data_IF_937479287534
#
_entry.id   IF_937479287534
#
_cell.length_a   1.000
_cell.length_b   1.000
_cell.length_c   1.000
_cell.angle_alpha   90.00
_cell.angle_beta   90.00
_cell.angle_gamma   90.00
#
_symmetry.space_group_name_H-M   'P 1'
#
loop_
_entity.id
_entity.type
_entity.pdbx_description
1 polymer ?
#
# COMPACT_ATOMS: atom_id res chain seq x y z
N UNK A 1 -27.37 -9.70 -29.13
CA UNK A 1 -28.67 -8.88 -27.99
C UNK A 1 -28.08 -8.17 -27.19
N UNK A 2 -28.05 -6.75 -26.87
CA UNK A 2 -27.43 -5.99 -26.01
C UNK A 2 -28.29 -6.15 -24.82
N UNK A 3 -27.70 -5.82 -23.49
CA UNK A 3 -27.73 -6.49 -22.42
C UNK A 3 -29.11 -5.51 -22.17
N UNK A 4 -29.60 -4.34 -22.71
CA UNK A 4 -30.36 -3.53 -22.57
C UNK A 4 -32.06 -3.64 -23.01
N UNK A 5 -32.24 -5.58 -23.91
CA UNK A 5 -32.73 -5.42 -24.59
C UNK A 5 -33.58 -6.95 -23.77
N UNK A 6 -32.96 -7.56 -22.14
CA UNK A 6 -32.66 -8.80 -21.57
C UNK A 6 -33.85 -8.59 -20.49
N UNK A 7 -34.36 -9.25 -20.02
CA UNK A 7 -35.46 -9.33 -19.30
C UNK A 7 -34.94 -9.63 -17.84
N UNK A 8 -35.05 -9.23 -16.52
CA UNK A 8 -34.46 -9.68 -15.52
C UNK A 8 -34.26 -10.59 -15.36
N UNK A 9 -34.76 -11.59 -15.53
CA UNK A 9 -34.85 -13.37 -15.50
C UNK A 9 -33.97 -13.73 -16.35
N UNK A 10 -34.20 -12.98 -17.44
CA UNK A 10 -32.81 -13.80 -18.63
C UNK A 10 -31.38 -13.16 -18.02
N UNK A 11 -31.05 -11.74 -17.63
CA UNK A 11 -29.83 -11.17 -17.30
C UNK A 11 -29.53 -12.22 -15.60
N UNK A 12 -30.63 -12.40 -14.86
CA UNK A 12 -30.54 -13.59 -13.78
C UNK A 12 -30.02 -14.95 -14.03
N UNK A 13 -30.46 -15.24 -15.09
CA UNK A 13 -29.80 -16.70 -15.20
C UNK A 13 -28.85 -17.07 -15.80
N UNK A 14 -28.53 -15.93 -16.46
CA UNK A 14 -26.94 -15.92 -17.33
C UNK A 14 -25.81 -14.98 -16.10
N UNK A 15 -26.05 -14.67 -15.03
CA UNK A 15 -25.36 -14.55 -14.13
C UNK A 15 -25.22 -15.68 -12.75
N UNK A 16 -26.28 -17.02 -13.02
CA UNK A 16 -26.15 -17.96 -12.01
C UNK A 16 -25.22 -18.78 -13.15
N UNK A 17 -25.36 -18.82 -14.36
CA UNK A 17 -24.23 -19.57 -15.65
C UNK A 17 -23.33 -19.02 -15.27
N UNK A 18 -22.82 -17.75 -15.42
CA UNK A 18 -21.32 -17.71 -15.28
C UNK A 18 -20.72 -17.57 -13.95
N UNK A 19 -21.33 -17.06 -12.66
CA UNK A 19 -20.99 -17.76 -11.44
C UNK A 19 -20.67 -19.32 -11.51
N UNK A 20 -21.74 -19.63 -12.01
CA UNK A 20 -21.23 -21.56 -12.21
C UNK A 20 -20.08 -21.95 -12.60
N UNK A 21 -19.57 -21.45 -13.93
CA UNK A 21 -18.60 -21.31 -14.33
C UNK A 21 -17.52 -20.96 -14.35
N UNK A 22 -17.30 -19.74 -13.54
CA UNK A 22 -16.32 -19.34 -12.58
C UNK A 22 -16.05 -19.73 -11.49
N UNK A 23 -16.98 -20.81 -11.10
CA UNK A 23 -16.41 -21.45 -9.59
C UNK A 23 -15.26 -22.98 -9.46
N UNK A 24 -14.65 -22.60 -8.87
CA UNK A 24 -13.35 -23.81 -9.69
C UNK A 24 -13.80 -25.14 -9.22
N UNK A 25 -13.66 -26.49 -9.89
CA UNK A 25 -13.89 -27.66 -9.85
C UNK A 25 -13.08 -28.40 -8.10
N UNK A 26 -13.81 -28.13 -7.26
CA UNK A 26 -13.69 -28.98 -6.07
C UNK A 26 -13.57 -30.34 -6.59
N UNK A 27 -12.73 -30.39 -6.58
CA UNK A 27 -11.85 -32.04 -6.61
C UNK A 27 -10.33 -32.68 -5.92
N UNK A 28 -10.65 -32.88 -4.42
CA UNK A 28 -9.84 -33.36 -3.71
C UNK A 28 -8.74 -34.01 -3.99
N UNK A 29 -7.83 -33.43 -4.34
CA UNK A 29 -5.87 -34.92 -3.79
C UNK A 29 -5.40 -33.53 -3.64
N UNK A 30 -4.50 -33.70 -2.69
CA UNK A 30 -3.59 -33.06 -1.66
C UNK A 30 -2.34 -32.17 -2.53
N UNK A 31 -1.67 -30.86 -1.84
CA UNK A 31 -0.33 -30.56 -1.61
C UNK A 31 -0.13 -29.57 -2.33
N UNK A 32 0.56 -28.12 -1.35
CA UNK A 32 1.08 -27.31 -1.99
C UNK A 32 0.33 -26.15 -2.56
N UNK A 33 -0.45 -24.41 -2.26
CA UNK A 33 0.10 -23.90 -1.52
C UNK A 33 -0.73 -23.14 -0.32
N UNK A 34 -1.54 -23.56 0.21
CA UNK A 34 -2.35 -22.85 0.61
C UNK A 34 -2.06 -22.04 2.26
N UNK A 35 -1.04 -21.20 1.82
CA UNK A 35 -0.35 -20.17 2.81
C UNK A 35 -0.99 -19.02 2.39
N UNK A 36 -1.40 -18.52 1.00
CA UNK A 36 -1.12 -17.33 0.44
C UNK A 36 -2.85 -16.07 1.39
N UNK A 37 -3.73 -16.17 2.06
CA UNK A 37 -4.35 -15.45 2.43
C UNK A 37 -4.68 -15.21 3.88
N UNK A 38 -3.81 -15.44 4.60
CA UNK A 38 -3.74 -15.50 6.43
C UNK A 38 -3.84 -14.00 6.35
N UNK A 39 -4.65 -12.94 5.68
CA UNK A 39 -4.72 -11.54 6.00
C UNK A 39 -4.45 -11.04 7.43
N UNK A 40 -3.52 -10.87 7.69
CA UNK A 40 -3.59 -10.38 9.60
C UNK A 40 -4.09 -9.59 10.13
N UNK A 41 -4.83 -9.87 11.24
CA UNK A 41 -5.64 -8.84 11.83
C UNK A 41 -5.48 -7.06 12.30
N UNK A 42 -6.18 -6.35 10.97
CA UNK A 42 -5.97 -5.13 12.19
C UNK A 42 -5.71 -4.78 13.44
N UNK A 43 -5.66 -4.01 14.12
CA UNK A 43 -5.53 -3.29 15.01
C UNK A 43 -5.59 -2.12 15.13
N UNK A 44 -6.61 -1.24 15.74
CA UNK A 44 -6.33 -0.25 15.49
C UNK A 44 -5.10 0.54 16.63
N UNK A 45 -4.35 1.59 16.28
CA UNK A 45 -3.68 2.51 16.66
C UNK A 45 -3.62 3.96 16.60
N UNK A 46 -2.72 4.82 17.50
CA UNK A 46 -2.81 5.83 17.48
C UNK A 46 -1.13 6.46 17.62
N UNK A 47 -0.45 4.95 17.23
CA UNK A 47 1.21 5.53 17.33
C UNK A 47 1.90 6.38 16.79
N UNK A 48 2.23 7.25 16.87
CA UNK A 48 3.22 8.32 15.35
C UNK A 48 3.87 7.48 14.53
N UNK A 49 4.31 7.57 13.67
CA UNK A 49 4.83 7.17 12.25
C UNK A 49 5.55 8.35 11.79
N UNK A 50 6.86 8.12 11.96
CA UNK A 50 8.25 8.70 10.91
C UNK A 50 8.51 8.05 9.81
N UNK A 51 8.20 7.97 8.54
CA UNK A 51 8.76 7.82 7.36
C UNK A 51 9.77 8.77 6.65
N UNK A 52 10.11 7.99 5.74
CA UNK A 52 10.85 8.51 4.42
C UNK A 52 10.97 7.79 3.14
N UNK A 53 10.77 7.96 2.18
CA UNK A 53 10.53 7.96 0.77
C UNK A 53 12.01 7.09 0.21
N UNK A 54 12.27 5.85 0.06
CA UNK A 54 13.66 5.30 -0.27
C UNK A 54 13.40 5.37 -1.45
N UNK A 55 13.04 6.26 -2.76
CA UNK A 55 13.38 5.59 -3.99
C UNK A 55 13.77 7.23 -4.71
N UNK A 56 14.45 6.76 -5.64
CA UNK A 56 15.40 8.49 -6.54
C UNK A 56 14.11 9.32 -7.40
N UNK A 57 14.44 8.41 -8.66
CA UNK A 57 13.33 8.80 -9.73
C UNK A 57 12.51 7.62 -9.97
N UNK A 58 11.32 7.93 -10.00
CA UNK A 58 10.04 6.94 -10.54
C UNK A 58 9.72 7.17 -11.72
N UNK A 59 9.60 6.17 -12.87
CA UNK A 59 9.13 6.36 -14.13
C UNK A 59 7.18 6.43 -13.79
N UNK A 60 7.23 6.62 -14.47
CA UNK A 60 5.39 7.16 -14.37
C UNK A 60 4.79 7.39 -16.04
N UNK A 61 3.50 6.75 -16.02
CA UNK A 61 2.78 7.01 -17.36
C UNK A 61 1.75 8.32 -16.76
N UNK A 62 1.36 9.13 -17.58
CA UNK A 62 0.58 9.81 -17.69
C UNK A 62 -1.25 9.25 -17.42
N UNK A 63 -2.12 10.07 -17.04
CA UNK A 63 -3.33 9.68 -17.44
C UNK A 63 -4.07 10.40 -17.82
N UNK A 64 -3.89 11.64 -17.18
CA UNK A 64 -4.68 12.68 -17.44
C UNK A 64 -4.24 13.86 -16.90
N UNK A 65 -4.35 15.18 -17.38
CA UNK A 65 -4.04 16.71 -16.79
C UNK A 65 -4.82 17.55 -17.22
N UNK A 66 -4.81 18.61 -16.81
CA UNK A 66 -5.77 20.02 -16.53
C UNK A 66 -4.53 20.86 -15.69
N UNK A 67 -5.29 22.25 -16.30
CA UNK A 67 -4.61 23.37 -15.69
C UNK A 67 -4.62 23.55 -14.08
N UNK A 68 -4.91 22.67 -13.14
CA UNK A 68 -5.16 22.67 -12.29
C UNK A 68 -3.98 21.42 -11.33
N UNK A 69 -3.84 20.35 -12.27
CA UNK A 69 -3.17 19.37 -11.59
C UNK A 69 -3.37 18.11 -12.49
N UNK A 70 -2.37 17.02 -12.32
CA UNK A 70 -2.22 16.03 -13.15
C UNK A 70 -2.08 14.29 -12.89
N UNK A 71 -3.08 13.52 -13.22
CA UNK A 71 -2.78 12.21 -12.48
C UNK A 71 -2.07 10.94 -13.52
N UNK A 72 -1.14 10.05 -13.13
CA UNK A 72 -0.30 9.31 -13.12
C UNK A 72 -0.06 8.02 -12.59
N UNK A 73 -0.04 7.16 -13.46
CA UNK A 73 0.48 5.64 -12.61
C UNK A 73 1.33 5.24 -13.12
N UNK A 74 2.06 4.12 -11.90
CA UNK A 74 3.55 3.71 -11.98
C UNK A 74 2.70 2.14 -11.68
N UNK A 75 4.03 1.52 -12.95
CA UNK A 75 4.19 0.14 -11.78
C UNK A 75 5.25 -0.52 -10.97
N UNK A 76 6.14 0.55 -10.73
CA UNK A 76 6.97 0.35 -9.56
C UNK A 76 6.19 0.51 -8.51
N UNK A 77 6.70 -0.17 -7.80
CA UNK A 77 6.19 -0.33 -6.15
C UNK A 77 7.22 0.48 -5.27
N UNK A 78 6.56 1.93 -4.87
CA UNK A 78 7.18 2.67 -4.00
C UNK A 78 7.39 2.73 -2.88
N UNK A 79 9.08 2.28 -2.85
CA UNK A 79 9.34 1.90 -1.39
C UNK A 79 9.61 2.74 -0.35
N UNK A 80 9.42 2.68 1.00
CA UNK A 80 9.44 3.79 1.95
C UNK A 80 10.45 2.90 2.82
N UNK A 81 10.80 3.79 3.84
CA UNK A 81 11.57 3.99 4.96
C UNK A 81 10.70 4.24 6.39
N UNK A 82 10.16 3.27 7.28
CA UNK A 82 9.23 3.88 8.48
C UNK A 82 9.84 3.18 9.58
N UNK A 83 9.69 4.16 10.44
CA UNK A 83 10.02 4.04 12.27
C UNK A 83 8.51 4.49 12.93
N UNK A 84 7.68 3.21 13.99
CA UNK A 84 7.31 3.67 14.68
C UNK A 84 7.71 2.68 15.90
N UNK A 85 6.72 2.92 17.24
CA UNK A 85 6.89 2.41 18.35
C UNK A 85 5.55 1.29 18.75
N UNK A 86 6.46 0.15 18.97
CA UNK A 86 5.03 -0.87 19.30
C UNK A 86 4.92 -1.21 20.74
N UNK A 87 4.17 -1.37 21.64
CA UNK A 87 4.88 -1.69 23.24
C UNK A 87 5.77 -1.33 23.97
N UNK A 88 6.37 0.36 23.46
CA UNK A 88 7.64 0.76 24.41
C UNK A 88 8.88 0.48 22.85
N UNK A 89 8.73 -0.11 22.22
CA UNK A 89 10.00 -0.80 21.42
C UNK A 89 9.76 0.38 20.19
N UNK A 90 10.59 0.95 19.71
CA UNK A 90 11.64 1.48 18.36
C UNK A 90 11.27 0.54 17.29
N UNK A 91 10.54 0.32 16.32
CA UNK A 91 10.79 -0.54 14.93
C UNK A 91 11.18 0.14 14.01
N UNK A 92 12.26 -0.46 13.24
CA UNK A 92 12.48 0.70 11.85
C UNK A 92 12.07 -0.51 10.41
N UNK A 93 11.38 -0.16 9.79
CA UNK A 93 10.57 -1.18 8.88
C UNK A 93 10.61 -0.44 7.46
N UNK A 94 11.15 -1.39 6.23
CA UNK A 94 11.02 -0.79 4.54
C UNK A 94 9.55 -1.86 4.36
N UNK A 95 9.10 -0.73 3.91
CA UNK A 95 7.58 -0.96 2.92
C UNK A 95 7.34 -0.48 1.89
N UNK A 96 6.12 -1.15 1.00
CA UNK A 96 5.77 -0.18 -0.49
C UNK A 96 4.27 0.15 0.02
N UNK A 97 4.33 1.59 -0.87
CA UNK A 97 2.57 2.08 -1.40
C UNK A 97 1.86 0.93 -1.78
N UNK A 98 0.50 0.48 -1.21
CA UNK A 98 -0.18 -0.43 -1.34
C UNK A 98 -1.48 0.47 -2.10
N UNK A 99 -1.95 1.63 -1.53
CA UNK A 99 -2.46 2.65 -2.00
C UNK A 99 -3.11 3.83 -1.24
N UNK A 100 -3.41 4.82 -1.61
CA UNK A 100 -3.62 6.03 -0.96
C UNK A 100 -5.06 6.27 -1.54
N UNK A 101 -5.43 7.26 -0.41
CA UNK A 101 -6.92 7.94 -0.35
C UNK A 101 -7.34 9.29 0.18
N UNK A 102 -7.69 10.14 -0.55
CA UNK A 102 -7.71 11.13 0.31
C UNK A 102 -9.04 10.88 1.28
N UNK A 103 -9.45 11.20 2.75
CA UNK A 103 -10.06 11.23 3.50
C UNK A 103 -11.05 12.57 4.06
N UNK A 104 -10.15 13.89 3.75
CA UNK A 104 -10.67 14.96 3.62
C UNK A 104 -9.69 15.86 3.16
N UNK A 105 -10.44 17.41 3.52
CA UNK A 105 -9.14 18.12 1.89
C UNK A 105 -7.81 17.86 2.57
N UNK A 106 -7.50 18.03 4.23
CA UNK A 106 -6.11 17.98 4.34
C UNK A 106 -5.43 16.66 4.62
N UNK A 107 -6.50 15.59 4.56
CA UNK A 107 -5.89 14.56 5.34
C UNK A 107 -5.94 13.19 4.39
N UNK A 108 -5.26 12.40 3.85
CA UNK A 108 -4.64 11.50 2.99
C UNK A 108 -4.82 9.95 4.18
N UNK A 109 -4.60 9.13 3.41
CA UNK A 109 -4.80 7.90 4.41
C UNK A 109 -3.77 6.85 3.43
N UNK A 110 -2.77 6.33 4.30
CA UNK A 110 -2.11 5.49 2.95
C UNK A 110 -2.15 4.25 3.60
N UNK A 111 -1.66 3.01 2.92
CA UNK A 111 -1.81 1.71 3.03
C UNK A 111 -0.36 0.93 2.62
N UNK A 112 0.41 0.73 3.72
CA UNK A 112 1.56 0.06 2.99
C UNK A 112 1.58 -1.38 3.11
N UNK A 113 2.36 -1.68 2.65
CA UNK A 113 2.58 -3.71 2.75
C UNK A 113 4.15 -3.70 3.07
N UNK A 114 4.46 -4.29 4.42
CA UNK A 114 5.62 -4.46 5.35
C UNK A 114 6.62 -5.23 4.13
N UNK A 115 7.81 -4.54 4.12
CA UNK A 115 8.59 -5.62 3.06
C UNK A 115 9.48 -6.49 3.71
N UNK A 116 10.22 -7.78 3.94
CA UNK A 116 10.59 -8.34 4.69
C UNK A 116 12.36 -7.98 4.42
N UNK A 117 12.83 -6.91 3.91
CA UNK A 117 13.82 -6.59 3.42
C UNK A 117 14.50 -5.73 4.36
N UNK A 118 15.93 -5.77 4.50
CA UNK A 118 16.41 -4.62 5.51
C UNK A 118 16.49 -3.39 5.26
N UNK A 119 16.29 -2.65 6.09
CA UNK A 119 16.36 -1.04 6.25
C UNK A 119 18.06 -0.66 5.43
N UNK A 120 17.86 0.34 5.15
CA UNK A 120 19.03 0.99 4.24
C UNK A 120 19.49 2.33 4.63
N UNK A 121 18.68 2.61 5.82
CA UNK A 121 19.50 3.52 6.86
C UNK A 121 19.00 5.01 6.33
N UNK A 122 18.03 4.85 5.50
CA UNK A 122 18.12 7.01 5.18
C UNK A 122 17.50 7.33 6.08
N UNK A 123 16.51 7.00 7.18
CA UNK A 123 15.99 7.52 8.43
C UNK A 123 17.05 7.59 9.14
N UNK A 124 17.92 6.87 9.54
CA UNK A 124 18.65 7.28 10.46
C UNK A 124 19.97 8.03 10.39
N UNK A 125 20.06 8.30 8.64
CA UNK A 125 20.67 9.37 8.19
C UNK A 125 20.16 10.14 8.73
N UNK A 126 19.03 10.83 8.05
CA UNK A 126 18.06 12.37 8.58
C UNK A 126 18.13 12.18 9.77
N UNK A 127 17.66 11.46 11.01
CA UNK A 127 17.78 12.14 12.26
C UNK A 127 19.40 12.46 12.52
N UNK A 128 20.50 11.94 12.16
CA UNK A 128 21.73 12.32 12.00
C UNK A 128 22.23 13.69 11.66
N UNK A 129 21.34 13.70 10.37
CA UNK A 129 21.75 15.46 9.81
C UNK A 129 20.22 16.62 10.60
N UNK A 130 19.23 15.84 11.45
CA UNK A 130 18.77 16.92 12.38
C UNK A 130 19.14 16.91 13.23
N UNK A 131 20.01 16.74 14.10
CA UNK A 131 20.75 16.64 15.25
C UNK A 131 21.56 18.21 15.15
N UNK A 132 21.00 19.03 15.97
CA UNK A 132 21.57 20.26 15.87
C UNK A 132 23.18 19.83 16.32
N UNK A 133 24.06 21.04 15.79
CA UNK A 133 25.47 21.39 15.63
C UNK A 133 25.73 21.17 17.14
N UNK A 134 26.60 20.81 17.71
CA UNK A 134 27.21 20.85 19.02
C UNK A 134 27.18 22.26 19.22
N UNK A 135 26.89 23.57 19.72
CA UNK A 135 27.39 24.63 20.36
C UNK A 135 28.51 24.11 21.23
N UNK A 136 29.76 24.05 20.28
CA UNK A 136 31.23 24.73 21.15
C UNK A 136 30.74 26.00 22.19
N UNK A 137 31.26 26.10 23.35
CA UNK A 137 31.15 26.66 24.48
C UNK A 137 32.26 28.15 24.25
N UNK A 138 32.03 29.37 24.43
CA UNK A 138 32.82 30.14 23.42
C UNK A 138 33.91 30.22 25.04
N UNK A 139 35.34 30.08 24.82
CA UNK A 139 36.44 30.11 25.97
C UNK A 139 36.24 31.59 27.07
#
# INVERSE_FOLDING_TARGET
>A
MRDEDKTKEQLISELRDLRRQLSPPTDETEATSADHDQRSKRRPTQTPIAFVANFELVHAQGVDVSDSGICFETSEDLQFEMEFEVDGVSHQHTAHLVWMRKTAPDCSRWGFELASTETTGLLSMRKLLDTPEIEFPEE
#
